data_IF_358343867338
#
_entry.id   IF_358343867338
#
_cell.length_a   1.000
_cell.length_b   1.000
_cell.length_c   1.000
_cell.angle_alpha   90.00
_cell.angle_beta   90.00
_cell.angle_gamma   90.00
#
_symmetry.space_group_name_H-M   'P 1'
#
loop_
_entity.id
_entity.type
_entity.pdbx_description
1 polymer ?
#
# COMPACT_ATOMS: atom_id res chain seq x y z
N UNK A 1 -1.97 65.27 26.02
CA UNK A 1 -2.85 63.98 25.61
C UNK A 1 -4.06 64.47 24.87
N UNK A 2 -3.71 64.05 23.36
CA UNK A 2 -4.46 64.35 22.57
C UNK A 2 -4.70 63.17 21.70
N UNK A 3 -5.61 63.11 21.08
CA UNK A 3 -6.66 62.02 20.75
C UNK A 3 -6.57 62.28 19.86
N UNK A 4 -6.02 61.36 18.36
CA UNK A 4 -6.22 61.92 17.30
C UNK A 4 -7.86 61.02 16.56
N UNK A 5 -7.99 62.07 15.93
CA UNK A 5 -9.26 61.70 15.73
C UNK A 5 -9.63 60.55 14.96
N UNK A 6 -11.07 59.64 14.99
CA UNK A 6 -11.64 58.58 13.81
C UNK A 6 -11.85 58.59 12.69
N UNK A 7 -11.29 58.30 11.88
CA UNK A 7 -11.53 58.06 10.57
C UNK A 7 -13.18 57.18 9.91
N UNK A 8 -14.29 57.48 9.53
CA UNK A 8 -15.07 56.34 9.24
C UNK A 8 -15.13 55.87 8.00
N UNK A 9 -15.29 54.51 8.23
CA UNK A 9 -14.91 53.24 6.91
C UNK A 9 -16.27 53.57 6.09
N UNK A 10 -14.72 52.93 5.03
CA UNK A 10 -16.06 52.86 3.62
C UNK A 10 -16.66 51.67 3.63
N UNK A 11 -17.57 51.53 3.13
CA UNK A 11 -18.34 50.25 3.29
C UNK A 11 -18.11 49.40 1.92
N UNK A 12 -17.75 48.46 2.14
CA UNK A 12 -17.82 46.97 1.40
C UNK A 12 -18.72 46.89 0.66
N UNK A 13 -18.71 47.09 -0.96
CA UNK A 13 -19.79 46.73 -1.88
C UNK A 13 -20.00 45.03 -1.70
N UNK A 14 -20.85 44.33 -1.73
CA UNK A 14 -21.55 43.08 -1.66
C UNK A 14 -21.16 42.51 -2.66
N UNK A 15 -20.32 41.52 -3.26
CA UNK A 15 -20.30 41.06 -4.63
C UNK A 15 -21.57 39.86 -4.17
N UNK A 16 -21.40 39.25 -5.60
CA UNK A 16 -22.59 38.42 -6.20
C UNK A 16 -21.97 37.59 -5.57
N UNK A 17 -22.71 36.36 -5.09
CA UNK A 17 -22.72 34.64 -4.59
C UNK A 17 -22.39 33.93 -5.54
N UNK A 18 -20.97 33.77 -5.72
CA UNK A 18 -20.06 32.59 -6.25
C UNK A 18 -21.18 31.41 -6.19
N UNK A 19 -21.67 29.93 -6.40
CA UNK A 19 -21.31 28.84 -6.99
C UNK A 19 -20.03 28.49 -6.27
N UNK A 20 -20.30 27.28 -5.01
CA UNK A 20 -19.44 26.72 -4.43
C UNK A 20 -18.74 25.83 -5.49
N UNK A 21 -17.65 25.93 -5.69
CA UNK A 21 -16.66 25.18 -6.27
C UNK A 21 -16.37 24.01 -4.95
N UNK A 22 -16.84 22.50 -5.09
CA UNK A 22 -16.79 21.40 -4.12
C UNK A 22 -15.26 21.23 -4.58
N UNK A 23 -14.63 21.58 -3.65
CA UNK A 23 -13.00 21.66 -4.10
C UNK A 23 -12.72 19.92 -4.01
N UNK A 24 -12.09 19.21 -4.56
CA UNK A 24 -11.81 18.12 -4.49
C UNK A 24 -11.32 17.29 -3.07
N UNK A 25 -11.48 16.50 -2.40
CA UNK A 25 -10.96 16.52 -0.84
C UNK A 25 -9.66 16.60 -1.37
N UNK A 26 -9.37 16.99 0.33
CA UNK A 26 -7.61 17.19 0.25
C UNK A 26 -6.64 15.87 0.08
N UNK A 27 -7.63 14.44 0.35
CA UNK A 27 -7.13 13.47 0.30
C UNK A 27 -7.74 12.35 -0.38
N UNK A 28 -7.68 10.95 -0.92
CA UNK A 28 -8.32 10.23 -1.46
C UNK A 28 -9.64 9.74 -0.48
N UNK A 29 -10.84 10.08 -1.51
CA UNK A 29 -12.34 9.52 -0.70
C UNK A 29 -12.69 8.06 -1.16
N UNK A 30 -11.68 7.00 -1.94
CA UNK A 30 -12.05 5.96 -2.40
C UNK A 30 -12.22 4.96 -1.24
N UNK A 31 -13.60 4.46 -1.19
CA UNK A 31 -13.76 3.44 0.22
C UNK A 31 -12.68 2.33 0.42
N UNK A 32 -12.16 1.83 1.29
CA UNK A 32 -11.25 0.45 1.84
C UNK A 32 -11.80 -0.45 1.27
N UNK A 33 -11.49 -1.37 0.53
CA UNK A 33 -11.69 -2.42 0.02
C UNK A 33 -10.66 -3.73 0.72
N UNK A 34 -10.70 -4.59 1.32
CA UNK A 34 -9.56 -5.62 1.74
C UNK A 34 -10.82 -7.04 1.80
N UNK A 35 -9.76 -8.31 2.05
CA UNK A 35 -10.20 -9.33 1.35
C UNK A 35 -11.26 -9.55 2.46
N UNK A 36 -12.30 -10.57 2.17
CA UNK A 36 -13.31 -11.14 2.63
C UNK A 36 -13.37 -12.20 3.15
N UNK A 37 -13.62 -12.79 4.24
CA UNK A 37 -13.66 -13.92 4.54
C UNK A 37 -14.90 -15.19 4.04
N UNK A 38 -14.32 -15.97 3.26
CA UNK A 38 -15.59 -17.33 3.30
C UNK A 38 -16.27 -17.42 4.16
N UNK A 39 -17.37 -17.73 3.82
CA UNK A 39 -18.94 -18.25 4.90
C UNK A 39 -18.55 -19.05 5.83
N UNK A 40 -18.53 -18.56 7.23
CA UNK A 40 -18.66 -19.47 8.35
C UNK A 40 -18.40 -21.13 8.27
N UNK A 41 -19.61 -21.11 7.55
CA UNK A 41 -20.53 -22.74 7.51
C UNK A 41 -19.36 -23.04 6.59
N UNK A 42 -19.32 -22.74 5.33
CA UNK A 42 -18.56 -23.40 4.46
C UNK A 42 -17.13 -23.67 4.71
N UNK A 43 -16.28 -22.52 5.85
CA UNK A 43 -15.21 -22.64 6.01
C UNK A 43 -14.43 -24.23 7.15
N UNK A 44 -16.22 -24.79 7.36
CA UNK A 44 -15.61 -25.50 8.48
C UNK A 44 -15.27 -26.60 8.42
N UNK A 45 -15.80 -27.61 7.12
CA UNK A 45 -15.68 -28.16 6.11
C UNK A 45 -14.64 -28.52 5.90
N UNK A 46 -13.52 -27.53 5.51
CA UNK A 46 -12.62 -27.91 4.71
C UNK A 46 -11.43 -27.04 5.10
N UNK A 47 -9.98 -26.93 4.42
CA UNK A 47 -8.92 -26.40 5.40
C UNK A 47 -8.44 -25.29 3.62
N UNK A 48 -9.06 -24.97 2.69
CA UNK A 48 -8.58 -24.06 1.83
C UNK A 48 -8.55 -22.56 2.59
N UNK A 49 -7.96 -21.90 1.81
CA UNK A 49 -7.96 -20.46 2.10
C UNK A 49 -8.90 -19.66 2.70
N UNK A 50 -8.99 -19.26 3.95
CA UNK A 50 -10.42 -18.43 4.30
C UNK A 50 -10.51 -17.22 3.62
N UNK A 51 -9.35 -16.20 3.59
CA UNK A 51 -9.14 -14.86 2.66
C UNK A 51 -10.01 -15.05 1.05
N UNK A 52 -10.15 -14.19 1.03
CA UNK A 52 -10.70 -14.34 -0.50
C UNK A 52 -10.32 -13.19 -0.89
N UNK A 53 -9.64 -13.18 -1.64
CA UNK A 53 -8.61 -11.76 -2.54
C UNK A 53 -9.43 -10.65 -2.88
N UNK A 54 -9.54 -8.93 -2.88
CA UNK A 54 -10.05 -8.29 -3.28
C UNK A 54 -9.93 -8.70 -5.04
N UNK A 55 -10.90 -8.66 -6.24
CA UNK A 55 -10.40 -8.75 -7.40
C UNK A 55 -9.20 -7.70 -7.94
N UNK A 56 -8.47 -8.29 -9.29
CA UNK A 56 -7.17 -6.95 -9.55
C UNK A 56 -7.83 -5.42 -9.73
N UNK A 57 -9.12 -5.76 -10.45
CA UNK A 57 -9.35 -4.19 -11.00
C UNK A 57 -9.84 -3.75 -9.81
N UNK A 58 -10.18 -3.85 -8.52
CA UNK A 58 -10.55 -3.68 -6.98
C UNK A 58 -9.06 -2.69 -6.47
N UNK A 59 -8.34 -3.75 -6.66
CA UNK A 59 -6.68 -4.03 -5.89
C UNK A 59 -6.11 -2.50 -6.69
N UNK A 60 -5.86 -2.41 -7.86
CA UNK A 60 -5.43 -1.12 -8.30
C UNK A 60 -5.85 0.05 -8.06
N UNK A 61 -7.63 0.18 -7.98
CA UNK A 61 -8.41 1.37 -7.46
C UNK A 61 -7.66 1.48 -5.80
N UNK A 62 -7.92 0.07 -5.25
CA UNK A 62 -7.09 0.55 -3.82
C UNK A 62 -5.78 1.10 -3.74
N UNK A 63 -4.90 1.05 -4.72
CA UNK A 63 -3.66 1.81 -4.55
C UNK A 63 -3.56 3.15 -4.82
N UNK A 64 -4.75 3.70 -5.19
CA UNK A 64 -5.09 5.25 -5.63
C UNK A 64 -5.09 6.12 -4.31
N UNK A 65 -5.44 4.91 -3.10
CA UNK A 65 -5.52 5.25 -1.75
C UNK A 65 -4.02 6.42 -1.06
N UNK A 66 -3.45 5.61 -1.94
CA UNK A 66 -1.66 6.07 -1.15
C UNK A 66 -1.54 7.83 -1.83
N UNK A 67 -1.06 8.05 -0.96
CA UNK A 67 -0.85 9.41 -1.23
C UNK A 67 0.66 10.27 -1.71
N UNK A 68 1.47 9.26 -1.98
CA UNK A 68 2.95 9.18 -2.37
C UNK A 68 3.52 9.84 -1.39
N UNK A 69 3.10 9.73 0.06
CA UNK A 69 4.24 10.76 0.80
C UNK A 69 5.71 10.68 1.01
N UNK A 70 6.24 12.26 1.02
CA UNK A 70 7.67 12.51 0.77
C UNK A 70 8.48 11.73 1.70
N UNK A 71 8.20 11.55 3.38
CA UNK A 71 8.58 10.90 3.90
C UNK A 71 7.54 9.74 4.79
N UNK A 72 7.88 8.90 4.26
CA UNK A 72 7.23 7.45 3.93
C UNK A 72 6.77 6.56 5.35
N UNK A 73 6.26 6.70 6.22
CA UNK A 73 6.49 6.30 7.62
C UNK A 73 6.09 4.50 7.37
N UNK A 74 4.78 4.28 6.45
CA UNK A 74 5.03 2.70 6.14
C UNK A 74 6.34 2.06 5.69
N UNK A 75 7.37 2.87 4.89
CA UNK A 75 8.53 2.12 4.68
C UNK A 75 9.14 2.44 5.49
N UNK A 76 9.24 3.65 6.47
CA UNK A 76 11.10 3.85 7.04
C UNK A 76 10.64 3.38 8.52
N UNK A 77 9.33 3.05 9.13
CA UNK A 77 9.35 2.65 10.39
C UNK A 77 7.87 1.36 10.50
N UNK A 78 6.84 1.21 9.37
CA UNK A 78 6.58 0.32 9.20
C UNK A 78 6.90 -1.24 8.69
N UNK A 79 7.50 -0.86 7.81
CA UNK A 79 7.97 -2.38 7.39
C UNK A 79 9.54 -2.93 7.81
N UNK A 80 9.29 -3.58 8.40
CA UNK A 80 10.88 -4.13 9.07
C UNK A 80 12.04 -4.48 7.82
N UNK A 81 11.24 -4.99 6.84
CA UNK A 81 12.06 -5.34 5.20
C UNK A 81 12.56 -4.03 4.63
N UNK A 82 11.82 -2.90 5.18
CA UNK A 82 12.26 -1.71 4.29
C UNK A 82 11.85 -1.62 3.36
N UNK A 83 10.40 -2.50 2.45
CA UNK A 83 9.97 -2.17 1.08
C UNK A 83 9.01 -1.15 0.93
N UNK A 84 9.83 -1.12 -0.54
CA UNK A 84 9.73 0.39 -1.46
C UNK A 84 7.93 0.89 -1.66
N UNK A 85 7.36 0.66 -0.34
CA UNK A 85 5.78 0.76 -0.39
C UNK A 85 5.55 2.42 -1.62
N UNK A 86 5.55 3.10 -1.28
CA UNK A 86 4.53 4.41 -1.60
C UNK A 86 5.07 3.96 -3.75
N UNK A 87 6.79 3.48 -4.21
CA UNK A 87 6.91 3.59 -5.37
C UNK A 87 6.52 2.26 -5.99
N UNK A 88 6.39 0.85 -5.04
CA UNK A 88 5.50 -0.16 -5.69
C UNK A 88 3.58 0.08 -5.62
N UNK A 89 3.09 0.91 -5.02
CA UNK A 89 1.64 0.63 -5.05
C UNK A 89 1.71 2.25 -6.22
N UNK A 90 2.08 3.26 -6.54
CA UNK A 90 2.60 3.97 -7.93
C UNK A 90 2.35 2.96 -9.11
N UNK A 91 3.29 2.03 -8.90
CA UNK A 91 3.37 1.34 -10.44
C UNK A 91 1.94 -0.13 -10.55
N UNK A 92 1.76 -0.46 -9.33
CA UNK A 92 0.52 -0.99 -9.00
C UNK A 92 -0.89 -0.05 -9.80
N UNK A 93 -0.82 1.57 -8.97
CA UNK A 93 -1.84 2.00 -9.60
C UNK A 93 -2.07 2.21 -11.68
N UNK A 94 -0.93 2.66 -11.57
CA UNK A 94 -0.13 2.48 -13.04
C UNK A 94 -0.67 1.30 -14.40
N UNK A 95 -0.81 0.19 -13.47
CA UNK A 95 -0.82 -0.83 -14.39
C UNK A 95 0.31 -1.61 -14.31
N UNK A 96 1.61 -0.92 -14.16
CA UNK A 96 3.11 -1.58 -14.07
C UNK A 96 3.49 -2.79 -13.34
N UNK A 97 2.48 -3.47 -12.99
CA UNK A 97 2.28 -4.90 -12.84
C UNK A 97 3.98 -5.87 -12.90
N UNK A 98 4.85 -5.66 -13.16
CA UNK A 98 5.75 -6.52 -13.69
C UNK A 98 6.98 -5.19 -12.80
N UNK A 99 7.03 -4.04 -13.36
CA UNK A 99 7.70 -3.30 -12.07
C UNK A 99 8.07 -3.63 -10.90
N UNK A 100 6.26 -3.40 -10.40
CA UNK A 100 5.59 -3.69 -9.16
C UNK A 100 6.12 -4.64 -8.26
N UNK A 101 6.30 -5.70 -9.53
CA UNK A 101 7.19 -6.94 -8.57
C UNK A 101 8.19 -6.85 -8.71
N UNK A 102 8.86 -6.61 -9.45
CA UNK A 102 10.99 -6.49 -9.51
C UNK A 102 11.00 -5.22 -8.61
N UNK A 103 10.39 -4.32 -7.98
CA UNK A 103 10.30 -3.81 -6.82
C UNK A 103 9.79 -4.25 -5.66
N UNK A 104 9.32 -5.12 -5.47
CA UNK A 104 8.56 -6.15 -4.22
C UNK A 104 10.00 -6.46 -4.12
N UNK A 105 10.43 -7.76 -4.67
CA UNK A 105 11.48 -8.89 -4.80
C UNK A 105 12.76 -8.39 -4.47
N UNK A 106 13.04 -7.24 -4.61
CA UNK A 106 14.20 -6.26 -4.14
C UNK A 106 14.75 -5.94 -3.18
N UNK A 107 13.19 -6.47 -2.17
CA UNK A 107 13.50 -5.77 -0.75
C UNK A 107 12.99 -7.26 0.07
N UNK A 108 11.99 -8.35 -0.32
CA UNK A 108 11.37 -8.88 -0.10
C UNK A 108 11.42 -10.08 -0.59
N UNK A 109 12.37 -11.39 -0.12
CA UNK A 109 12.55 -12.83 -0.45
C UNK A 109 11.18 -13.61 -0.73
N UNK A 110 9.89 -13.26 0.02
CA UNK A 110 8.73 -13.84 0.64
C UNK A 110 7.52 -13.53 0.41
N UNK A 111 7.15 -12.50 -0.50
CA UNK A 111 6.03 -11.39 -0.80
C UNK A 111 4.87 -12.60 -0.40
N UNK A 112 4.79 -13.81 -1.30
CA UNK A 112 3.20 -14.74 -1.07
C UNK A 112 3.01 -15.01 0.11
N UNK A 113 4.06 -15.13 1.14
CA UNK A 113 3.96 -15.54 2.85
C UNK A 113 3.58 -14.50 3.15
N UNK A 114 4.29 -12.93 3.46
CA UNK A 114 3.70 -12.31 4.17
C UNK A 114 2.79 -11.38 3.63
N UNK A 115 1.93 -11.45 2.04
CA UNK A 115 1.19 -11.03 1.80
C UNK A 115 -0.05 -11.52 1.96
N UNK A 116 0.07 -12.72 2.92
CA UNK A 116 -1.01 -13.35 3.45
C UNK A 116 -0.61 -13.71 5.22
N UNK A 117 0.30 -13.64 6.06
CA UNK A 117 0.43 -13.86 7.23
C UNK A 117 0.88 -12.61 7.77
N UNK A 118 1.45 -11.49 7.12
CA UNK A 118 2.16 -9.75 8.30
C UNK A 118 1.12 -9.62 8.48
N UNK A 119 0.79 -8.68 10.02
CA UNK A 119 -0.08 -8.21 10.93
C UNK A 119 0.12 -6.87 10.12
N UNK A 120 0.72 -6.55 8.84
CA UNK A 120 0.64 -5.58 8.10
C UNK A 120 1.28 -4.01 9.43
N UNK A 121 1.89 -4.01 10.03
CA UNK A 121 2.60 -3.04 10.67
C UNK A 121 2.92 -1.45 9.73
N UNK A 122 2.77 -1.72 8.61
CA UNK A 122 3.08 -0.45 7.85
C UNK A 122 1.78 -0.01 7.50
N UNK A 123 0.39 -0.48 7.51
CA UNK A 123 -0.99 0.01 7.43
C UNK A 123 -1.23 0.50 8.68
N UNK A 124 -0.96 0.09 10.10
CA UNK A 124 -1.05 0.74 11.16
C UNK A 124 0.00 2.05 11.00
N UNK A 125 1.20 2.20 11.07
CA UNK A 125 2.45 3.34 10.62
C UNK A 125 1.69 4.14 9.11
N UNK A 126 0.42 3.86 8.12
CA UNK A 126 0.15 5.17 7.09
C UNK A 126 -0.29 6.17 7.47
N UNK A 127 0.41 7.47 7.17
CA UNK A 127 -0.47 8.38 7.40
C UNK A 127 -1.76 8.86 6.87
N UNK A 128 -1.94 7.82 5.97
CA UNK A 128 -3.83 8.18 5.96
C UNK A 128 -4.44 8.06 6.75
N UNK A 129 -3.65 6.93 7.88
CA UNK A 129 -4.57 6.43 8.38
C UNK A 129 -4.89 7.56 10.10
N UNK A 130 -4.50 8.87 9.91
CA UNK A 130 -4.82 9.73 10.70
C UNK A 130 -6.04 10.54 10.31
N UNK A 131 -6.56 10.60 9.27
CA UNK A 131 -7.66 10.92 8.57
C UNK A 131 -8.78 10.13 8.41
N UNK A 132 -8.36 9.22 7.99
CA UNK A 132 -9.24 7.99 7.02
C UNK A 132 -8.69 6.32 7.55
N UNK A 133 -9.56 5.52 7.39
CA UNK A 133 -8.61 4.47 6.94
C UNK A 133 -7.46 4.14 5.88
N UNK A 134 -6.19 3.31 6.59
CA UNK A 134 -5.08 2.85 5.97
C UNK A 134 -5.18 2.37 4.44
N UNK A 135 -4.06 2.63 3.49
CA UNK A 135 -3.91 2.02 2.55
C UNK A 135 -3.78 0.70 2.60
N UNK A 136 -4.22 -0.40 1.78
CA UNK A 136 -4.49 -1.83 1.97
C UNK A 136 -3.08 -2.76 1.31
N UNK A 137 -1.93 -2.54 2.23
CA UNK A 137 -0.44 -2.74 1.70
C UNK A 137 -0.35 -4.38 1.15
N UNK A 138 -0.83 -4.72 2.54
CA UNK A 138 -0.51 -6.20 2.09
C UNK A 138 -1.49 -6.82 1.11
N UNK A 139 -2.12 -6.30 1.26
CA UNK A 139 -3.61 -7.23 0.15
C UNK A 139 -3.33 -6.23 -1.42
N UNK A 140 -2.03 -5.54 -1.62
CA UNK A 140 -1.67 -4.70 -2.89
C UNK A 140 -0.24 -6.12 -2.74
N UNK A 141 0.42 -5.96 -1.70
CA UNK A 141 2.04 -7.45 -1.73
C UNK A 141 1.15 -8.37 -2.25
N UNK A 142 0.32 -9.00 -1.71
CA UNK A 142 -0.22 -10.15 -2.15
C UNK A 142 -0.81 -10.47 -3.59
N UNK A 143 -1.44 -9.00 -4.28
CA UNK A 143 -2.56 -9.20 -5.50
C UNK A 143 -0.95 -9.21 -6.47
N UNK A 144 0.33 -8.29 -6.38
CA UNK A 144 1.66 -8.27 -6.72
C UNK A 144 2.19 -9.40 -7.47
N UNK A 145 2.27 -10.20 -6.33
CA UNK A 145 2.81 -11.73 -6.29
C UNK A 145 2.07 -12.66 -6.85
N UNK A 146 0.58 -12.66 -6.92
CA UNK A 146 -0.03 -13.92 -7.13
C UNK A 146 -0.20 -13.35 -8.97
N UNK A 147 -0.23 -12.10 -9.49
CA UNK A 147 -0.17 -11.99 -10.60
C UNK A 147 0.99 -12.19 -11.28
N UNK A 148 2.33 -11.87 -10.62
CA UNK A 148 3.61 -12.56 -11.00
C UNK A 148 3.83 -14.01 -11.23
N UNK A 149 3.39 -14.76 -10.03
CA UNK A 149 3.17 -15.91 -10.57
C UNK A 149 2.39 -16.77 -11.79
N UNK A 150 0.83 -16.11 -12.15
CA UNK A 150 -0.21 -16.23 -13.28
C UNK A 150 0.07 -15.95 -14.10
N UNK A 151 1.20 -15.12 -14.25
CA UNK A 151 2.38 -14.34 -15.29
C UNK A 151 3.36 -15.17 -15.80
N UNK A 152 4.15 -16.05 -14.67
CA UNK A 152 5.19 -16.79 -15.25
C UNK A 152 6.29 -16.43 -14.94
N UNK A 153 6.39 -15.05 -14.35
CA UNK A 153 7.17 -13.69 -13.84
C UNK A 153 8.05 -14.23 -12.46
N UNK A 154 7.63 -15.19 -11.40
CA UNK A 154 8.87 -15.60 -10.49
C UNK A 154 9.03 -16.87 -11.37
N UNK A 155 10.72 -16.45 -11.36
CA UNK A 155 11.67 -17.74 -11.82
C UNK A 155 12.57 -18.08 -11.15
N UNK A 156 12.94 -19.00 -10.95
CA UNK A 156 14.64 -19.36 -10.27
C UNK A 156 15.99 -18.32 -10.71
N UNK A 157 16.16 -17.97 -9.68
CA UNK A 157 17.58 -16.94 -10.49
C UNK A 157 19.34 -17.79 -9.71
N UNK A 158 19.65 -19.18 -10.67
CA UNK A 158 20.38 -19.44 -10.48
C UNK A 158 21.55 -18.88 -10.34
N UNK A 159 23.01 -19.23 -9.94
CA UNK A 159 24.18 -17.60 -9.86
C UNK A 159 24.94 -18.26 -11.43
N UNK A 160 25.13 -17.41 -12.19
CA UNK A 160 25.89 -17.74 -13.20
C UNK A 160 27.34 -18.16 -13.01
N UNK A 161 27.82 -18.03 -12.02
CA UNK A 161 29.04 -18.35 -11.58
C UNK A 161 28.99 -18.87 -10.26
N UNK A 162 29.69 -19.94 -9.67
CA UNK A 162 30.15 -20.81 -8.88
C UNK A 162 31.58 -20.23 -8.07
N UNK A 163 31.38 -20.21 -6.18
CA UNK A 163 32.90 -19.65 -5.87
C UNK A 163 32.88 -21.19 -5.79
N UNK A 164 34.45 -21.08 -5.23
CA UNK A 164 35.14 -21.98 -4.60
C UNK A 164 34.53 -21.84 -2.71
N UNK A 165 33.87 -22.67 -2.55
CA UNK A 165 33.52 -22.56 -1.35
C UNK A 165 32.11 -23.44 -0.27
N UNK A 166 32.00 -23.73 0.45
CA UNK A 166 30.70 -24.53 0.82
C UNK A 166 30.46 -24.13 1.92
N UNK A 167 28.78 -23.30 2.62
CA UNK A 167 28.23 -23.26 3.40
C UNK A 167 27.29 -24.11 3.48
N UNK A 168 26.90 -24.67 4.85
CA UNK A 168 25.98 -25.71 5.24
C UNK A 168 24.48 -24.57 5.62
N UNK A 169 23.70 -24.77 5.59
CA UNK A 169 22.44 -23.92 6.58
C UNK A 169 21.77 -25.33 7.48
N UNK A 170 21.57 -25.02 8.43
CA UNK A 170 20.79 -25.92 9.62
C UNK A 170 19.35 -25.08 9.50
N UNK A 171 18.24 -25.73 9.24
CA UNK A 171 17.16 -25.59 8.83
C UNK A 171 16.35 -25.12 8.02
N UNK A 172 15.43 -24.97 7.45
CA UNK A 172 14.50 -24.89 6.11
C UNK A 172 13.04 -23.94 6.52
N UNK A 173 13.23 -23.30 7.33
CA UNK A 173 12.66 -22.04 7.74
C UNK A 173 12.70 -20.38 6.97
N UNK A 174 11.54 -19.44 6.84
CA UNK A 174 12.00 -18.63 5.95
C UNK A 174 13.31 -17.95 6.67
N UNK A 175 14.15 -18.07 7.85
CA UNK A 175 15.75 -17.48 7.82
C UNK A 175 16.82 -18.30 7.17
N UNK A 176 16.49 -19.42 6.89
CA UNK A 176 17.42 -20.62 6.42
C UNK A 176 17.17 -20.55 4.66
N UNK A 177 15.67 -20.74 4.12
CA UNK A 177 15.84 -20.42 2.74
C UNK A 177 15.93 -19.09 2.33
#
# INVERSE_FOLDING_TARGET
MDKAPSVPGIPAAAGPAEAGAVSAPPFPAIPRRHDVYRDVQARLGDWREVEQPVPEADTRGQAERCMGCGLPFCHAHGCPLGNLIPDTNRCLREGRWREALDLLLSTNNFPEFTGRICPAPCESSCVLGLVREPVTIRNHERAIIEHGFAQGWVQPRPPARRLPGRVAVIGSGPAGL
#
